data_IF_284355651180
#
_entry.id   IF_284355651180
#
_cell.length_a   1.000
_cell.length_b   1.000
_cell.length_c   1.000
_cell.angle_alpha   90.00
_cell.angle_beta   90.00
_cell.angle_gamma   90.00
#
_symmetry.space_group_name_H-M   'P 1'
#
loop_
_entity.id
_entity.type
_entity.pdbx_description
1 polymer ?
#
# COMPACT_ATOMS: atom_id res chain seq x y z
N UNK A 1 3.01 35.26 1.10
CA UNK A 1 3.26 36.06 -0.11
C UNK A 1 4.10 34.63 0.06
N UNK A 2 4.11 33.58 -0.74
CA UNK A 2 4.56 32.48 -1.76
C UNK A 2 5.63 32.71 -2.67
N UNK A 3 6.72 32.61 -2.30
CA UNK A 3 8.05 33.06 -3.35
C UNK A 3 8.04 31.87 -4.25
N UNK A 4 7.74 31.82 -5.29
CA UNK A 4 7.35 30.97 -6.35
C UNK A 4 9.40 30.13 -7.04
N UNK A 5 9.54 29.60 -6.25
CA UNK A 5 10.80 28.82 -6.07
C UNK A 5 10.69 28.82 -7.34
N UNK A 6 11.81 29.75 -8.25
CA UNK A 6 12.03 29.52 -10.15
C UNK A 6 12.84 27.88 -10.42
N UNK A 7 12.31 26.76 -10.16
CA UNK A 7 12.61 25.52 -10.33
C UNK A 7 13.05 25.85 -11.67
N UNK A 8 14.71 25.47 -11.50
CA UNK A 8 15.37 25.52 -12.72
C UNK A 8 15.03 23.99 -13.30
N UNK A 9 14.84 23.67 -14.84
CA UNK A 9 14.77 23.02 -15.20
C UNK A 9 16.67 22.17 -16.12
N UNK A 10 16.64 20.84 -15.86
CA UNK A 10 17.76 20.17 -17.10
C UNK A 10 17.25 19.95 -18.00
N UNK A 11 17.82 19.67 -19.25
CA UNK A 11 18.14 18.87 -20.48
C UNK A 11 19.10 18.04 -20.29
N UNK A 12 18.85 16.92 -19.94
CA UNK A 12 19.69 15.49 -20.64
C UNK A 12 20.21 15.73 -21.68
N UNK A 13 21.52 16.02 -21.70
CA UNK A 13 22.34 15.50 -23.52
C UNK A 13 22.95 14.16 -23.15
N UNK A 14 23.36 13.52 -22.56
CA UNK A 14 24.04 12.31 -21.99
C UNK A 14 24.09 11.81 -20.70
N UNK A 15 23.00 10.98 -20.83
CA UNK A 15 23.09 10.33 -19.29
C UNK A 15 22.04 8.84 -18.78
N UNK A 16 21.53 8.17 -18.37
CA UNK A 16 21.44 6.77 -18.05
C UNK A 16 20.69 7.18 -16.94
N UNK A 17 19.95 6.06 -16.96
CA UNK A 17 19.03 6.01 -15.41
C UNK A 17 18.62 4.58 -15.22
N UNK A 18 18.55 3.36 -14.62
CA UNK A 18 18.52 1.91 -14.08
C UNK A 18 16.90 2.35 -13.72
N UNK A 19 16.04 1.64 -15.14
CA UNK A 19 14.55 1.36 -14.65
C UNK A 19 14.57 0.11 -14.52
N UNK A 20 14.08 -0.88 -13.10
CA UNK A 20 13.46 -2.43 -13.30
C UNK A 20 14.69 -3.13 -13.97
N UNK A 21 16.21 -2.30 -13.27
CA UNK A 21 17.34 -3.23 -13.77
C UNK A 21 18.06 -3.45 -15.23
N UNK A 22 16.99 -2.39 -15.73
CA UNK A 22 17.66 -2.21 -17.00
C UNK A 22 18.55 -0.27 -17.18
N UNK A 23 19.14 -0.32 -18.24
CA UNK A 23 19.67 0.98 -18.29
C UNK A 23 19.14 1.36 -19.09
N UNK A 24 18.40 2.61 -19.01
CA UNK A 24 17.74 3.45 -19.61
C UNK A 24 18.41 4.83 -20.33
N UNK A 25 18.71 5.27 -21.59
CA UNK A 25 19.29 6.50 -21.73
C UNK A 25 17.96 7.39 -22.00
N UNK A 26 18.68 8.83 -21.17
CA UNK A 26 17.30 9.55 -20.87
C UNK A 26 18.18 11.32 -21.54
N UNK A 27 18.77 10.88 -23.01
CA UNK A 27 19.44 12.06 -23.65
C UNK A 27 18.12 12.56 -24.15
N UNK A 28 17.89 13.43 -24.01
CA UNK A 28 17.45 14.86 -24.63
C UNK A 28 15.83 15.31 -23.97
N UNK A 29 15.80 14.54 -22.61
CA UNK A 29 14.63 14.48 -21.89
C UNK A 29 15.09 15.59 -20.62
N UNK A 30 13.61 16.59 -20.19
CA UNK A 30 13.95 17.34 -19.42
C UNK A 30 13.14 17.16 -18.41
N UNK A 31 13.82 17.47 -16.60
CA UNK A 31 13.70 17.53 -15.83
C UNK A 31 13.59 18.64 -14.81
N UNK A 32 12.94 19.06 -13.70
CA UNK A 32 13.05 19.58 -12.63
C UNK A 32 14.46 19.47 -12.03
N UNK A 33 15.44 20.09 -11.41
CA UNK A 33 17.09 19.84 -10.93
C UNK A 33 16.41 20.33 -9.66
N UNK A 34 16.78 19.21 -8.84
CA UNK A 34 16.98 18.93 -7.50
C UNK A 34 18.34 19.71 -7.10
N UNK A 35 19.34 18.88 -7.45
CA UNK A 35 21.19 19.01 -7.47
C UNK A 35 21.93 18.77 -8.74
N UNK A 36 22.59 19.82 -8.71
CA UNK A 36 23.80 19.87 -9.97
C UNK A 36 24.49 18.88 -9.79
N UNK A 37 25.57 18.58 -11.04
CA UNK A 37 26.83 17.42 -10.90
C UNK A 37 27.51 17.13 -9.78
N UNK A 38 27.36 15.80 -9.38
CA UNK A 38 27.75 15.47 -8.13
C UNK A 38 28.95 13.99 -8.73
N UNK A 39 30.00 13.90 -7.99
CA UNK A 39 30.82 12.68 -8.30
C UNK A 39 30.28 11.96 -7.21
N UNK A 40 29.79 10.84 -7.01
CA UNK A 40 29.69 9.88 -6.08
C UNK A 40 30.53 8.20 -6.44
N UNK A 41 30.16 7.51 -5.16
CA UNK A 41 31.58 6.36 -5.13
C UNK A 41 30.72 5.51 -6.63
N UNK A 42 29.59 5.74 -7.03
CA UNK A 42 30.07 4.69 -8.55
C UNK A 42 29.54 5.49 -9.74
N UNK A 43 30.55 6.71 -9.88
CA UNK A 43 30.80 7.73 -10.66
C UNK A 43 29.60 8.90 -10.97
N UNK A 44 29.92 10.03 -12.04
CA UNK A 44 28.77 11.19 -11.92
C UNK A 44 27.66 11.10 -11.73
N UNK A 45 26.88 11.71 -11.57
CA UNK A 45 25.25 12.20 -11.46
C UNK A 45 25.03 13.26 -11.55
N UNK A 46 23.53 13.71 -11.98
CA UNK A 46 22.59 14.74 -11.61
C UNK A 46 21.25 14.29 -11.16
N UNK A 47 21.51 15.21 -9.85
CA UNK A 47 19.88 14.94 -9.25
C UNK A 47 18.45 15.61 -9.79
N UNK A 48 18.03 14.79 -9.98
CA UNK A 48 16.10 15.48 -10.82
C UNK A 48 15.28 14.97 -9.96
N UNK A 49 13.93 15.86 -9.95
CA UNK A 49 12.97 15.26 -9.60
C UNK A 49 11.85 14.32 -10.66
N UNK A 50 11.94 13.07 -9.99
CA UNK A 50 11.62 12.21 -10.79
C UNK A 50 9.82 11.57 -11.10
N UNK A 51 9.67 12.09 -10.00
CA UNK A 51 8.11 12.56 -9.74
C UNK A 51 7.60 13.49 -11.24
N UNK A 52 8.11 14.07 -11.10
CA UNK A 52 7.70 15.22 -12.54
C UNK A 52 7.49 14.31 -13.74
N UNK A 53 7.48 13.18 -13.90
CA UNK A 53 7.90 12.55 -15.26
C UNK A 53 6.91 10.91 -14.88
N UNK A 54 6.06 10.69 -15.64
CA UNK A 54 5.22 9.39 -15.63
C UNK A 54 6.54 8.31 -16.28
N UNK A 55 6.34 7.72 -15.77
CA UNK A 55 7.28 6.18 -15.77
C UNK A 55 8.65 6.07 -15.13
N UNK A 56 8.37 6.89 -14.35
CA UNK A 56 9.87 7.44 -12.95
C UNK A 56 8.99 7.54 -11.95
N UNK A 57 10.45 6.66 -10.66
CA UNK A 57 9.76 6.80 -9.41
C UNK A 57 9.30 7.90 -9.27
N UNK A 58 8.67 8.03 -7.60
CA UNK A 58 7.73 9.05 -6.69
C UNK A 58 8.90 9.64 -5.79
N UNK A 59 9.92 9.94 -6.64
CA UNK A 59 11.01 10.59 -5.75
C UNK A 59 12.15 11.38 -6.68
N UNK A 60 13.04 12.17 -5.82
CA UNK A 60 14.18 12.35 -6.24
C UNK A 60 15.19 11.46 -6.67
N UNK A 61 15.71 11.11 -8.32
CA UNK A 61 16.23 10.19 -9.01
C UNK A 61 17.65 11.08 -9.26
N UNK A 62 18.53 10.24 -9.38
CA UNK A 62 20.14 10.25 -9.81
C UNK A 62 20.10 9.61 -11.03
N UNK A 63 20.51 10.68 -11.93
CA UNK A 63 20.66 10.23 -13.43
C UNK A 63 21.94 10.39 -13.37
N UNK A 64 22.72 8.95 -14.41
CA UNK A 64 24.74 8.28 -14.26
C UNK A 64 25.12 9.59 -15.37
N UNK A 65 25.24 10.66 -15.29
CA UNK A 65 26.25 11.25 -16.15
C UNK A 65 27.90 11.26 -16.06
N UNK A 66 28.43 11.64 -16.87
CA UNK A 66 30.39 11.53 -17.39
C UNK A 66 30.61 12.76 -16.67
N UNK A 67 29.76 13.61 -17.04
CA UNK A 67 30.59 15.30 -16.69
C UNK A 67 29.51 16.18 -16.35
N UNK A 68 29.76 17.28 -15.74
CA UNK A 68 28.62 18.64 -15.64
C UNK A 68 28.32 19.10 -17.09
N UNK A 69 28.85 18.63 -18.06
CA UNK A 69 28.72 18.56 -20.03
C UNK A 69 27.83 17.55 -20.72
N UNK A 70 27.44 16.64 -19.65
CA UNK A 70 26.28 15.85 -19.98
C UNK A 70 24.77 16.26 -19.70
N UNK A 71 24.87 17.62 -19.37
CA UNK A 71 23.39 17.89 -19.35
C UNK A 71 23.71 19.57 -19.44
N UNK A 72 22.47 20.50 -19.80
CA UNK A 72 22.31 21.81 -19.76
C UNK A 72 21.40 22.70 -19.00
N UNK A 73 21.47 23.71 -18.43
CA UNK A 73 20.09 24.33 -17.39
C UNK A 73 19.40 24.73 -18.77
N UNK A 74 17.79 24.30 -18.42
CA UNK A 74 17.24 24.85 -19.52
C UNK A 74 15.72 25.98 -19.10
N UNK A 75 15.51 26.77 -18.53
CA UNK A 75 14.78 27.57 -18.16
C UNK A 75 13.74 27.66 -19.05
N UNK A 76 13.28 27.37 -20.25
CA UNK A 76 12.77 27.90 -21.02
C UNK A 76 11.51 26.55 -21.53
N UNK A 77 12.17 25.55 -21.65
CA UNK A 77 11.51 23.76 -22.22
C UNK A 77 10.29 23.57 -20.65
N UNK A 78 9.60 23.16 -21.05
CA UNK A 78 8.63 22.47 -20.38
C UNK A 78 8.88 21.07 -20.00
N UNK A 79 8.78 20.28 -18.66
CA UNK A 79 9.26 19.22 -18.41
C UNK A 79 8.89 18.02 -19.44
N UNK A 80 9.25 17.25 -19.61
CA UNK A 80 9.04 16.31 -20.82
C UNK A 80 7.94 15.00 -20.24
N UNK A 81 6.85 15.50 -21.13
CA UNK A 81 5.56 14.94 -20.74
C UNK A 81 5.79 13.42 -21.55
N UNK A 82 6.19 12.17 -20.40
CA UNK A 82 5.24 11.02 -21.07
C UNK A 82 4.14 10.30 -20.71
N UNK A 83 3.94 9.66 -21.49
CA UNK A 83 2.56 8.92 -21.00
C UNK A 83 2.96 7.33 -21.04
N UNK A 84 2.77 6.79 -19.60
CA UNK A 84 3.04 5.85 -19.39
C UNK A 84 1.98 4.38 -20.59
N UNK A 85 2.86 3.97 -20.97
CA UNK A 85 2.08 2.67 -21.69
C UNK A 85 0.95 1.63 -20.71
N UNK A 86 0.13 1.16 -21.17
CA UNK A 86 -0.23 0.16 -20.50
C UNK A 86 0.22 -1.05 -19.52
N UNK A 87 1.07 -1.26 -20.44
CA UNK A 87 1.96 -2.36 -20.00
C UNK A 87 2.67 -1.75 -18.59
N UNK A 88 3.30 -0.66 -18.93
CA UNK A 88 4.29 0.26 -18.18
C UNK A 88 3.50 0.23 -16.71
N UNK A 89 2.17 0.84 -16.57
CA UNK A 89 1.26 0.66 -15.42
C UNK A 89 1.09 -0.32 -15.21
N UNK A 90 0.49 -1.50 -15.83
CA UNK A 90 0.14 -2.72 -15.11
C UNK A 90 1.56 -3.60 -14.31
N UNK A 91 2.72 -3.34 -15.19
CA UNK A 91 4.39 -3.47 -14.52
C UNK A 91 4.60 -2.36 -13.23
N UNK A 92 4.35 -1.65 -13.35
CA UNK A 92 4.58 -0.40 -11.74
C UNK A 92 3.39 -1.01 -10.73
N UNK A 93 1.92 -1.48 -10.57
CA UNK A 93 1.29 -1.71 -9.97
C UNK A 93 1.50 -2.93 -9.45
N UNK A 94 1.75 -3.95 -10.51
CA UNK A 94 2.51 -5.55 -9.99
C UNK A 94 3.60 -5.17 -8.63
N UNK A 95 4.72 -4.50 -9.17
CA UNK A 95 5.96 -4.42 -8.38
C UNK A 95 5.46 -4.06 -7.02
N UNK A 96 4.17 -2.87 -6.84
CA UNK A 96 4.23 -2.67 -5.53
C UNK A 96 3.53 -3.79 -4.95
N UNK A 97 2.46 -4.31 -5.22
CA UNK A 97 1.39 -5.61 -5.01
C UNK A 97 2.73 -6.78 -4.90
N UNK A 98 4.17 -7.18 -5.29
CA UNK A 98 5.28 -7.87 -4.85
C UNK A 98 5.49 -7.54 -3.84
N UNK A 99 5.78 -6.38 -3.69
CA UNK A 99 6.65 -5.54 -2.76
C UNK A 99 5.82 -5.47 -1.43
N UNK A 100 4.34 -5.05 -1.77
CA UNK A 100 3.74 -5.70 -0.22
C UNK A 100 4.00 -7.25 0.11
N UNK A 101 3.72 -8.51 -0.67
CA UNK A 101 3.92 -9.67 -0.19
C UNK A 101 5.49 -9.77 0.37
N UNK A 102 6.54 -9.56 0.13
CA UNK A 102 7.89 -9.48 0.09
C UNK A 102 7.90 -8.50 1.53
N UNK A 103 7.63 -7.31 1.73
CA UNK A 103 7.23 -6.86 3.34
C UNK A 103 6.50 -7.74 4.29
N UNK A 104 5.59 -8.23 4.03
CA UNK A 104 4.71 -9.37 4.83
C UNK A 104 5.50 -10.59 5.07
N UNK A 105 6.54 -11.26 4.59
CA UNK A 105 7.42 -12.10 4.46
C UNK A 105 8.38 -11.84 5.59
N UNK A 106 8.71 -10.26 5.15
CA UNK A 106 9.78 -9.88 6.29
C UNK A 106 9.31 -9.41 7.77
N UNK A 107 7.92 -8.98 8.01
CA UNK A 107 7.01 -8.91 9.02
C UNK A 107 6.74 -10.45 9.71
N UNK A 108 6.34 -11.79 9.02
CA UNK A 108 6.44 -12.46 9.48
C UNK A 108 7.54 -13.45 10.09
N UNK A 109 8.73 -13.36 9.35
CA UNK A 109 10.12 -13.02 9.86
C UNK A 109 10.66 -12.46 11.12
N UNK A 110 9.69 -11.31 11.97
CA UNK A 110 10.34 -10.66 12.75
C UNK A 110 11.73 -9.73 12.55
N UNK A 111 11.85 -9.79 11.05
CA UNK A 111 13.00 -8.82 10.81
C UNK A 111 12.07 -7.27 10.28
N UNK A 112 11.24 -7.44 10.56
CA UNK A 112 10.34 -6.03 10.07
C UNK A 112 9.24 -6.19 11.47
N UNK A 113 9.39 -4.88 12.45
CA UNK A 113 8.34 -4.95 13.72
C UNK A 113 7.08 -4.86 12.90
N UNK A 114 6.64 -3.87 12.49
CA UNK A 114 5.61 -3.05 11.89
C UNK A 114 5.12 -2.39 10.56
N UNK A 115 4.16 -2.68 9.92
CA UNK A 115 3.78 -2.54 8.45
C UNK A 115 2.62 -1.50 8.50
N UNK A 116 2.00 -0.31 8.28
CA UNK A 116 1.39 0.05 7.43
C UNK A 116 0.97 -0.02 6.18
N UNK A 117 -0.07 -0.85 5.71
CA UNK A 117 -0.76 -0.85 4.22
C UNK A 117 -1.66 0.34 4.25
N UNK A 118 -1.34 1.91 3.40
CA UNK A 118 -2.40 2.60 2.87
C UNK A 118 -2.55 2.45 2.11
N UNK A 119 -4.21 2.65 0.98
CA UNK A 119 -4.78 2.56 -0.34
C UNK A 119 -6.36 2.77 -0.45
N UNK A 120 -6.98 2.75 -1.42
CA UNK A 120 -8.32 3.18 -2.13
C UNK A 120 -8.71 1.62 -1.13
N UNK A 121 -10.23 1.23 -0.61
CA UNK A 121 -10.73 0.18 -0.61
C UNK A 121 -10.84 -0.30 -2.03
N UNK A 122 -10.96 -1.92 -2.17
CA UNK A 122 -11.15 -3.09 -3.34
C UNK A 122 -10.20 -2.68 -4.07
N UNK A 123 -8.84 -2.31 -3.77
CA UNK A 123 -7.17 -3.06 -4.44
C UNK A 123 -6.90 -4.21 -4.00
N UNK A 124 -7.71 -4.84 -3.38
CA UNK A 124 -6.55 -6.14 -3.00
C UNK A 124 -5.79 -6.27 -1.81
N UNK A 125 -5.62 -4.95 -0.99
CA UNK A 125 -4.59 -4.89 -0.04
C UNK A 125 -4.72 -6.07 1.32
N UNK A 126 -5.57 -6.72 1.77
CA UNK A 126 -6.18 -7.74 2.56
C UNK A 126 -5.51 -9.20 2.08
N UNK A 127 -6.05 -9.21 1.02
CA UNK A 127 -5.88 -10.47 0.56
C UNK A 127 -4.21 -10.89 0.29
N UNK A 128 -3.77 -9.52 0.00
CA UNK A 128 -2.12 -9.71 -0.56
C UNK A 128 -1.42 -9.93 0.82
N UNK A 129 -1.87 -9.31 1.75
CA UNK A 129 -1.13 -9.89 3.22
C UNK A 129 -1.85 -11.49 3.97
N UNK A 130 -3.06 -11.21 3.56
CA UNK A 130 -3.57 -13.11 3.81
C UNK A 130 -3.01 -14.31 3.03
N UNK A 131 -3.00 -13.78 1.90
CA UNK A 131 -2.53 -14.94 1.18
C UNK A 131 -0.90 -14.93 1.42
N UNK A 132 0.09 -14.09 2.25
CA UNK A 132 1.33 -14.89 2.09
C UNK A 132 1.13 -15.37 3.22
N UNK A 133 0.31 -14.81 4.11
CA UNK A 133 0.24 -15.17 5.91
C UNK A 133 -0.59 -16.48 6.17
N UNK A 134 -1.50 -17.12 5.44
CA UNK A 134 -1.58 -18.46 5.73
C UNK A 134 -1.02 -19.61 4.81
N UNK A 135 -0.28 -18.99 3.73
CA UNK A 135 0.98 -19.97 3.24
C UNK A 135 1.64 -20.25 4.48
N UNK A 136 1.98 -19.60 5.58
CA UNK A 136 2.90 -19.94 6.39
C UNK A 136 2.30 -20.87 8.00
N UNK A 137 1.13 -20.45 7.94
CA UNK A 137 -0.08 -21.02 8.87
C UNK A 137 -0.22 -22.69 8.76
N UNK A 138 -0.46 -22.88 7.71
CA UNK A 138 -0.59 -24.47 6.80
C UNK A 138 0.49 -25.15 7.56
N UNK A 139 1.68 -24.35 7.18
CA UNK A 139 2.42 -25.55 7.75
C UNK A 139 3.25 -25.18 9.32
N UNK A 140 2.52 -24.18 10.07
CA UNK A 140 2.66 -23.78 11.31
C UNK A 140 2.01 -24.67 12.47
N UNK A 141 0.66 -25.12 11.54
CA UNK A 141 -0.62 -26.08 12.63
C UNK A 141 -0.38 -26.99 13.01
N UNK A 142 0.42 -27.64 12.39
CA UNK A 142 1.03 -29.17 11.93
C UNK A 142 2.10 -28.94 13.53
N UNK A 143 2.63 -27.96 14.09
CA UNK A 143 3.04 -27.84 15.05
C UNK A 143 2.20 -27.19 16.44
N UNK A 144 1.25 -27.06 16.41
CA UNK A 144 0.18 -26.51 17.67
C UNK A 144 0.33 -25.04 18.15
N UNK A 145 -0.31 -24.13 17.06
CA UNK A 145 -0.33 -22.30 17.79
C UNK A 145 -0.89 -21.95 16.71
N UNK A 146 -1.45 -20.98 16.73
CA UNK A 146 -1.98 -19.70 15.47
C UNK A 146 -0.95 -18.83 15.40
N UNK A 147 0.16 -18.39 14.37
CA UNK A 147 1.20 -17.62 14.22
C UNK A 147 0.75 -16.06 13.44
N UNK A 148 -0.74 -15.88 13.34
CA UNK A 148 -1.31 -14.79 13.11
C UNK A 148 -2.97 -15.04 13.36
N UNK A 149 -3.28 -13.08 13.66
CA UNK A 149 -5.01 -13.11 13.34
C UNK A 149 -4.73 -11.97 12.78
N UNK A 150 -6.36 -11.91 12.51
CA UNK A 150 -6.62 -10.80 11.60
C UNK A 150 -7.55 -10.37 12.02
N UNK A 151 -7.82 -9.01 12.83
CA UNK A 151 -8.37 -8.26 13.50
C UNK A 151 -9.13 -7.39 12.91
N UNK A 152 -10.52 -7.18 12.93
CA UNK A 152 -11.38 -6.45 11.89
C UNK A 152 -12.16 -5.67 12.70
N UNK A 153 -12.83 -4.77 12.46
CA UNK A 153 -13.87 -3.43 13.03
C UNK A 153 -13.57 -2.85 14.20
N UNK A 154 -14.38 -2.65 15.45
CA UNK A 154 -14.17 -1.28 16.39
C UNK A 154 -13.13 -2.33 17.58
N UNK A 155 -11.95 -1.98 18.08
CA UNK A 155 -11.42 -2.20 19.06
C UNK A 155 -10.86 -1.21 20.68
N UNK A 156 -11.57 -1.85 21.93
CA UNK A 156 -11.00 -1.08 23.04
C UNK A 156 -9.89 -1.24 23.05
N UNK A 157 -9.12 0.26 23.91
CA UNK A 157 -8.14 -0.07 24.24
C UNK A 157 -7.51 -1.34 25.06
N UNK A 158 -8.26 -1.88 25.77
CA UNK A 158 -8.45 -2.70 26.71
C UNK A 158 -8.03 -3.90 26.39
N UNK A 159 -8.97 -4.14 25.04
CA UNK A 159 -9.14 -5.29 24.21
C UNK A 159 -7.83 -5.49 22.82
N UNK A 160 -7.28 -4.21 23.12
CA UNK A 160 -6.41 -4.13 21.96
C UNK A 160 -4.68 -4.44 22.95
N UNK A 161 -4.97 -4.30 24.28
CA UNK A 161 -3.51 -4.73 25.15
C UNK A 161 -4.04 -6.40 25.25
N UNK A 162 -4.75 -7.07 25.17
CA UNK A 162 -5.31 -7.80 25.76
C UNK A 162 -5.12 -9.08 24.24
N UNK A 163 -5.34 -8.59 22.61
CA UNK A 163 -4.69 -9.18 21.79
C UNK A 163 -3.30 -8.84 21.67
N UNK A 164 -2.31 -7.81 21.81
CA UNK A 164 -0.82 -7.56 21.96
C UNK A 164 -0.53 -8.57 22.95
N UNK A 165 -0.70 -8.86 24.30
CA UNK A 165 -0.41 -9.96 24.69
C UNK A 165 -0.76 -11.87 24.47
N UNK A 166 -1.70 -12.03 23.55
CA UNK A 166 -1.81 -13.11 22.79
C UNK A 166 -0.63 -13.55 21.90
N UNK A 167 -0.41 -12.50 21.22
CA UNK A 167 0.69 -12.29 19.93
C UNK A 167 1.98 -11.83 20.52
N UNK A 168 2.10 -11.92 21.48
CA UNK A 168 3.23 -11.01 22.30
C UNK A 168 4.66 -12.34 21.83
N UNK A 169 4.43 -13.32 21.01
CA UNK A 169 5.75 -13.96 20.88
C UNK A 169 6.17 -13.90 19.45
N UNK A 170 7.84 -13.78 19.65
CA UNK A 170 8.40 -13.67 18.01
C UNK A 170 7.96 -14.97 17.20
N UNK A 171 7.68 -14.41 15.78
CA UNK A 171 7.31 -14.99 14.71
C UNK A 171 5.90 -14.62 14.79
N UNK A 172 5.18 -14.06 15.84
CA UNK A 172 3.67 -13.91 15.64
C UNK A 172 3.13 -12.66 15.09
N UNK A 173 1.91 -12.64 14.03
CA UNK A 173 1.94 -11.19 13.67
C UNK A 173 0.18 -10.66 13.86
N UNK A 174 0.00 -9.60 14.64
CA UNK A 174 -1.25 -9.13 14.66
C UNK A 174 -1.34 -8.44 12.97
N UNK A 175 -2.65 -8.44 12.26
CA UNK A 175 -2.86 -7.74 11.38
C UNK A 175 -4.62 -7.12 11.86
N UNK A 176 -4.46 -5.63 12.15
CA UNK A 176 -5.57 -4.94 11.88
C UNK A 176 -6.53 -4.66 10.51
N UNK A 177 -7.33 -5.14 10.32
CA UNK A 177 -7.65 -4.38 8.71
C UNK A 177 -9.23 -3.72 9.02
N UNK A 178 -8.40 -2.36 8.68
CA UNK A 178 -10.29 -1.48 8.99
C UNK A 178 -10.37 -1.24 10.34
N UNK A 179 -9.30 -1.29 11.23
CA UNK A 179 -9.27 -0.92 12.54
C UNK A 179 -8.91 0.77 13.09
N UNK A 180 -9.15 1.33 12.11
CA UNK A 180 -8.79 2.67 11.93
C UNK A 180 -9.48 3.72 13.49
N UNK A 181 -10.96 2.91 14.24
CA UNK A 181 -11.18 3.30 15.44
C UNK A 181 -9.84 3.54 16.18
N UNK A 182 -9.03 2.44 16.51
CA UNK A 182 -7.79 2.35 17.29
C UNK A 182 -7.11 3.70 17.34
N UNK A 183 -6.78 4.56 16.21
CA UNK A 183 -6.18 5.42 15.90
C UNK A 183 -6.51 6.79 16.47
N UNK A 184 -8.05 6.85 16.40
CA UNK A 184 -8.68 7.71 17.02
C UNK A 184 -8.59 7.72 18.55
N UNK A 185 -8.64 6.09 19.27
CA UNK A 185 -8.69 6.50 20.60
C UNK A 185 -6.89 7.08 21.66
N UNK A 186 -6.56 7.99 22.15
CA UNK A 186 -4.88 8.68 22.96
C UNK A 186 -4.66 7.05 23.84
N UNK A 187 -5.79 6.47 24.42
CA UNK A 187 -5.16 5.28 24.75
C UNK A 187 -4.72 4.25 24.34
N UNK A 188 -5.06 3.55 23.02
CA UNK A 188 -4.55 2.67 22.34
C UNK A 188 -3.69 3.23 21.72
N UNK A 189 -3.51 3.90 21.03
CA UNK A 189 -2.21 5.36 20.19
C UNK A 189 -0.95 4.88 21.29
N UNK A 190 -1.25 5.10 22.93
CA UNK A 190 -0.22 5.37 23.43
C UNK A 190 0.64 4.02 23.93
N UNK A 191 -0.46 2.88 23.95
CA UNK A 191 -0.16 1.15 23.76
C UNK A 191 0.47 1.03 22.29
N UNK A 192 0.02 1.21 21.47
CA UNK A 192 0.75 1.11 20.10
C UNK A 192 1.80 1.95 20.11
N UNK A 193 2.36 2.69 20.33
CA UNK A 193 3.57 3.65 20.57
C UNK A 193 4.58 2.63 21.37
N UNK A 194 3.89 2.28 22.26
CA UNK A 194 5.29 1.03 22.98
C UNK A 194 4.93 0.09 22.64
N UNK A 195 4.11 -0.30 21.70
CA UNK A 195 4.51 -2.13 21.16
C UNK A 195 5.52 -2.03 19.86
N UNK A 196 5.49 -0.56 19.19
CA UNK A 196 6.11 -0.40 18.11
C UNK A 196 7.53 0.49 18.30
N UNK A 197 7.64 0.33 19.50
CA UNK A 197 9.17 1.53 19.81
C UNK A 197 10.09 0.67 19.14
N UNK A 198 10.89 1.72 18.56
CA UNK A 198 12.56 1.32 18.41
C UNK A 198 13.07 0.15 18.93
N UNK A 199 13.19 0.43 19.78
CA UNK A 199 13.68 0.02 21.33
C UNK A 199 14.31 -1.76 21.17
N UNK A 200 15.51 -2.78 21.42
CA UNK A 200 15.53 -3.92 21.39
C UNK A 200 14.21 -4.87 22.07
N UNK A 201 13.70 -3.67 23.78
CA UNK A 201 12.88 -4.33 24.50
C UNK A 201 11.68 -3.70 24.74
N UNK A 202 10.47 -3.96 23.68
CA UNK A 202 9.09 -3.27 23.66
C UNK A 202 8.53 -3.87 25.01
N UNK A 203 8.47 -3.12 25.77
CA UNK A 203 8.00 -3.17 27.20
C UNK A 203 6.34 -2.66 26.99
N UNK A 204 5.18 -2.83 27.29
CA UNK A 204 3.89 -2.29 27.16
C UNK A 204 3.43 -2.43 28.50
N UNK A 205 2.57 -1.66 29.61
CA UNK A 205 2.41 -1.10 30.75
C UNK A 205 1.12 -0.67 30.39
N UNK A 206 -0.36 -1.42 31.48
CA UNK A 206 -1.26 -0.63 31.98
C UNK A 206 -1.36 -0.81 32.98
N UNK A 207 -1.14 0.48 33.73
CA UNK A 207 -1.22 1.16 35.07
C UNK A 207 -2.01 1.14 35.90
N UNK A 208 -3.57 0.54 35.30
CA UNK A 208 -4.53 1.25 35.68
C UNK A 208 -5.31 -0.17 36.31
N UNK A 209 -6.28 -0.29 37.45
CA UNK A 209 -6.57 -1.61 37.88
C UNK A 209 -7.46 -2.21 36.75
N UNK A 210 -7.78 -3.59 36.42
CA UNK A 210 -8.87 -3.75 35.25
C UNK A 210 -9.04 -5.22 35.69
N UNK A 211 -10.17 -5.23 36.13
CA UNK A 211 -11.14 -6.46 36.62
C UNK A 211 -10.92 -7.63 35.17
N UNK A 212 -10.46 -6.92 33.81
CA UNK A 212 -11.03 -7.51 33.02
C UNK A 212 -9.91 -8.38 32.46
N UNK A 213 -8.88 -7.94 32.76
CA UNK A 213 -7.27 -8.53 32.70
C UNK A 213 -7.08 -9.42 33.71
N UNK A 214 -7.43 -9.40 35.11
CA UNK A 214 -7.13 -10.39 35.73
C UNK A 214 -8.18 -11.07 35.41
N UNK A 215 -9.30 -11.27 35.06
CA UNK A 215 -10.21 -12.55 34.27
C UNK A 215 -9.73 -13.31 33.46
N UNK A 216 -8.55 -12.38 32.55
CA UNK A 216 -8.25 -13.07 31.60
C UNK A 216 -6.57 -13.64 31.68
N UNK A 217 -6.84 -13.08 32.96
CA UNK A 217 -5.20 -14.17 33.32
C UNK A 217 -4.03 -13.28 32.67
N UNK A 218 -4.14 -12.06 32.10
CA UNK A 218 -3.33 -11.31 31.36
C UNK A 218 -2.59 -10.10 32.87
N UNK A 219 -1.29 -10.36 32.59
CA UNK A 219 -0.58 -9.11 33.55
C UNK A 219 -0.17 -7.27 33.57
N UNK A 220 -0.44 -6.74 34.28
CA UNK A 220 -0.33 -5.44 33.97
C UNK A 220 1.14 -4.73 33.43
N UNK A 221 1.86 -5.11 33.05
CA UNK A 221 2.96 -5.81 31.99
C UNK A 221 3.86 -7.13 31.48
N UNK A 222 4.03 -6.64 29.86
CA UNK A 222 4.85 -7.78 29.31
C UNK A 222 5.69 -7.16 28.06
N UNK A 223 6.19 -7.91 27.59
CA UNK A 223 7.52 -7.52 27.04
C UNK A 223 6.36 -8.10 25.70
N UNK A 224 6.53 -7.26 24.10
CA UNK A 224 6.04 -7.59 22.84
C UNK A 224 6.68 -8.29 21.83
N UNK A 225 7.22 -8.87 21.68
CA UNK A 225 8.17 -9.71 20.56
C UNK A 225 7.40 -9.73 19.35
N UNK A 226 6.37 -9.40 19.02
CA UNK A 226 5.37 -10.12 17.71
C UNK A 226 5.71 -8.57 16.88
N UNK A 227 4.89 -9.14 16.16
CA UNK A 227 5.02 -7.57 14.87
C UNK A 227 3.42 -7.32 14.45
N UNK A 228 3.10 -6.41 14.23
CA UNK A 228 1.78 -5.83 13.51
C UNK A 228 1.91 -5.34 12.11
N UNK A 229 0.69 -5.83 11.20
CA UNK A 229 0.40 -4.89 10.23
C UNK A 229 -1.05 -4.40 10.08
N UNK A 230 -0.97 -2.71 9.55
CA UNK A 230 -2.14 -1.97 9.86
C UNK A 230 -2.68 -2.08 8.53
N UNK A 231 -3.79 -2.28 8.03
CA UNK A 231 -4.88 -2.13 6.55
C UNK A 231 -5.46 -0.84 6.69
N UNK A 232 -5.26 -0.02 6.45
CA UNK A 232 -6.55 1.22 6.24
C UNK A 232 -6.70 1.51 4.93
N UNK A 233 -7.93 2.46 5.54
CA UNK A 233 -7.96 3.25 3.72
C UNK A 233 -8.01 4.67 3.70
N UNK A 234 -7.40 5.01 4.63
CA UNK A 234 -6.91 6.11 5.73
C UNK A 234 -5.26 7.06 5.00
N UNK A 235 -5.61 7.70 4.15
CA UNK A 235 -4.51 8.87 3.74
C UNK A 235 -4.21 9.18 4.95
N UNK A 236 -3.06 9.35 5.42
CA UNK A 236 -2.71 9.90 6.91
C UNK A 236 -1.99 11.14 6.44
N UNK A 237 -2.04 11.66 5.16
CA UNK A 237 -1.82 13.17 4.45
C UNK A 237 -3.05 14.47 4.78
N UNK A 238 -4.32 13.47 4.20
CA UNK A 238 -5.25 14.05 3.96
C UNK A 238 -6.35 14.95 5.48
N UNK A 239 -5.65 13.93 6.66
CA UNK A 239 -6.37 13.83 8.06
C UNK A 239 -6.41 15.55 8.58
N UNK A 240 -7.55 16.40 8.47
CA UNK A 240 -7.96 17.32 9.17
C UNK A 240 -7.20 17.70 10.12
N UNK A 241 -7.33 17.10 11.61
CA UNK A 241 -7.21 16.89 12.95
C UNK A 241 -5.42 17.04 13.08
N UNK A 242 -5.35 18.53 13.45
CA UNK A 242 -3.58 18.26 14.09
C UNK A 242 -3.44 17.33 15.07
N UNK A 243 -3.81 17.14 16.07
CA UNK A 243 -3.92 15.96 17.00
C UNK A 243 -3.67 14.48 16.32
N UNK A 244 -5.18 14.75 15.70
CA UNK A 244 -4.34 13.10 15.09
C UNK A 244 -3.58 13.02 13.97
N UNK A 245 -2.99 13.71 13.25
CA UNK A 245 -2.07 13.86 12.41
C UNK A 245 -0.83 13.07 13.35
N UNK A 246 -0.84 14.04 14.60
CA UNK A 246 0.56 14.21 15.13
C UNK A 246 0.81 13.07 15.60
N UNK A 247 -0.39 12.07 16.13
CA UNK A 247 -0.20 10.91 16.67
C UNK A 247 0.18 9.81 15.45
N UNK A 248 -0.56 9.88 14.36
CA UNK A 248 -0.31 9.03 13.43
C UNK A 248 0.94 9.29 12.85
N UNK A 249 1.60 10.20 12.71
CA UNK A 249 3.42 10.77 12.26
C UNK A 249 3.96 9.77 13.38
N UNK A 250 4.03 9.58 14.59
CA UNK A 250 4.31 9.47 15.67
C UNK A 250 4.31 7.52 15.36
N UNK A 251 3.16 6.73 14.60
CA UNK A 251 3.55 5.97 14.63
C UNK A 251 3.64 5.40 13.52
N UNK A 252 3.21 6.35 12.01
CA UNK A 252 4.43 6.30 10.80
C UNK A 252 6.07 6.36 11.19
N UNK A 253 6.61 7.18 11.82
CA UNK A 253 7.81 6.92 12.34
C UNK A 253 8.64 5.58 12.90
N UNK A 254 7.81 4.97 13.27
CA UNK A 254 7.87 3.25 13.86
C UNK A 254 7.50 2.11 13.06
N UNK A 255 6.61 2.36 11.61
CA UNK A 255 6.21 2.01 10.89
C UNK A 255 6.81 1.64 9.48
N UNK A 256 7.51 0.25 8.66
CA UNK A 256 7.16 0.98 7.31
C UNK A 256 5.78 0.85 6.91
N UNK A 257 5.71 2.94 6.27
CA UNK A 257 4.60 2.64 5.35
C UNK A 257 4.67 2.57 3.66
N UNK A 258 3.35 1.54 3.65
CA UNK A 258 3.37 1.42 2.43
C UNK A 258 2.42 2.08 1.42
N UNK A 259 2.42 2.82 0.55
CA UNK A 259 1.35 3.64 0.45
C UNK A 259 0.61 2.56 -1.33
N UNK A 260 0.06 1.86 -0.97
CA UNK A 260 -0.80 1.16 -2.61
C UNK A 260 -2.10 1.75 -3.47
N UNK A 261 -1.98 3.74 -3.30
CA UNK A 261 -2.70 4.39 -4.08
C UNK A 261 -2.75 3.92 -5.52
N UNK A 262 -3.76 3.64 -6.31
CA UNK A 262 -4.36 3.85 -7.14
C UNK A 262 -4.98 5.24 -7.63
N UNK A 263 -4.73 5.98 -8.36
CA UNK A 263 -5.18 7.61 -8.78
C UNK A 263 -5.59 7.38 -9.56
N UNK A 264 -5.55 7.28 -11.16
CA UNK A 264 -6.18 6.87 -12.12
C UNK A 264 -7.63 6.03 -12.04
N UNK A 265 -8.52 6.39 -13.07
CA UNK A 265 -9.43 5.46 -13.34
C UNK A 265 -8.51 4.15 -14.20
N UNK A 266 -7.79 4.95 -15.22
CA UNK A 266 -7.26 4.13 -15.99
C UNK A 266 -6.68 2.93 -15.09
N UNK A 267 -5.88 3.26 -14.49
CA UNK A 267 -4.74 2.38 -13.22
C UNK A 267 -5.51 1.13 -12.75
N UNK A 268 -6.70 2.35 -12.62
CA UNK A 268 -7.71 0.90 -11.67
C UNK A 268 -8.45 -0.05 -12.44
N UNK A 269 -8.71 0.02 -13.47
CA UNK A 269 -9.41 -0.59 -14.84
C UNK A 269 -8.32 -1.66 -15.13
N UNK A 270 -6.61 -1.22 -14.98
CA UNK A 270 -5.35 -2.18 -15.69
C UNK A 270 -5.28 -2.94 -14.18
N UNK A 271 -5.47 -2.36 -13.32
CA UNK A 271 -5.42 -3.50 -12.15
C UNK A 271 -6.38 -4.26 -12.04
N UNK A 272 -7.46 -4.06 -12.17
CA UNK A 272 -8.71 -5.05 -12.86
C UNK A 272 -8.65 -5.92 -13.23
N UNK A 273 -8.37 -5.90 -14.95
CA UNK A 273 -7.75 -6.88 -15.86
C UNK A 273 -6.59 -7.29 -15.70
N UNK A 274 -5.87 -7.04 -14.94
CA UNK A 274 -4.41 -7.83 -14.28
C UNK A 274 -5.48 -8.73 -13.33
N UNK A 275 -5.37 -8.44 -12.28
CA UNK A 275 -6.06 -9.80 -11.18
C UNK A 275 -7.50 -10.45 -11.66
N UNK A 276 -8.31 -10.27 -12.24
CA UNK A 276 -8.99 -11.15 -13.33
C UNK A 276 -8.18 -12.11 -14.03
N UNK A 277 -7.27 -12.05 -15.19
CA UNK A 277 -6.44 -12.27 -15.58
C UNK A 277 -5.57 -13.42 -14.09
N UNK A 278 -5.24 -12.58 -13.43
CA UNK A 278 -4.64 -13.89 -12.65
C UNK A 278 -5.84 -14.74 -11.86
N UNK A 279 -6.67 -15.05 -12.37
CA UNK A 279 -7.66 -16.13 -11.92
C UNK A 279 -8.76 -15.39 -10.89
N UNK A 280 -8.70 -14.23 -10.45
CA UNK A 280 -9.67 -14.00 -9.45
C UNK A 280 -11.08 -14.48 -9.31
N UNK A 281 -11.57 -14.73 -10.73
CA UNK A 281 -12.98 -15.03 -10.90
C UNK A 281 -12.98 -16.95 -11.26
N UNK A 282 -12.14 -18.04 -11.08
CA UNK A 282 -11.90 -19.29 -10.86
C UNK A 282 -12.74 -19.74 -9.89
N UNK A 283 -12.67 -19.26 -8.82
CA UNK A 283 -13.58 -19.59 -7.44
C UNK A 283 -15.12 -19.76 -7.22
N UNK A 284 -15.96 -18.66 -8.55
CA UNK A 284 -16.96 -18.41 -9.42
C UNK A 284 -17.27 -20.04 -10.13
N UNK A 285 -16.41 -20.58 -10.93
CA UNK A 285 -16.74 -21.37 -11.91
C UNK A 285 -17.47 -21.09 -13.00
N UNK A 286 -17.30 -19.43 -13.66
CA UNK A 286 -17.75 -18.73 -14.58
C UNK A 286 -16.94 -19.58 -15.94
N UNK A 287 -18.35 -20.11 -16.89
CA UNK A 287 -17.57 -19.93 -18.22
C UNK A 287 -16.65 -18.69 -18.77
N UNK A 288 -15.41 -19.10 -19.16
CA UNK A 288 -14.39 -17.95 -20.06
C UNK A 288 -15.42 -16.79 -21.03
N UNK A 289 -16.58 -17.00 -21.27
CA UNK A 289 -17.42 -16.16 -22.28
C UNK A 289 -18.11 -15.31 -21.02
N UNK A 290 -18.86 -15.84 -20.53
CA UNK A 290 -19.43 -15.43 -19.18
C UNK A 290 -18.31 -14.14 -18.10
N UNK A 291 -17.38 -14.69 -18.08
CA UNK A 291 -15.82 -13.68 -17.11
C UNK A 291 -15.45 -12.48 -18.74
N UNK A 292 -15.77 -12.67 -19.86
CA UNK A 292 -15.31 -11.98 -20.59
C UNK A 292 -16.43 -10.53 -20.84
N UNK A 293 -17.85 -11.26 -20.00
CA UNK A 293 -19.03 -10.14 -20.06
C UNK A 293 -18.98 -9.57 -19.42
N UNK A 294 -18.70 -10.47 -17.98
CA UNK A 294 -18.73 -9.26 -16.21
C UNK A 294 -17.68 -8.23 -17.29
N UNK A 295 -16.07 -9.02 -17.12
CA UNK A 295 -15.52 -7.43 -17.29
C UNK A 295 -15.63 -6.37 -18.77
N UNK A 296 -16.66 -6.57 -19.19
CA UNK A 296 -16.72 -5.89 -20.65
C UNK A 296 -18.15 -4.87 -20.00
N UNK A 297 -18.83 -5.27 -19.34
CA UNK A 297 -19.83 -4.65 -18.60
C UNK A 297 -19.04 -3.55 -17.47
N UNK A 298 -17.97 -4.09 -16.85
CA UNK A 298 -17.35 -3.47 -15.88
C UNK A 298 -16.68 -1.93 -17.10
N UNK A 299 -16.14 -2.25 -17.86
CA UNK A 299 -15.43 -1.71 -18.50
C UNK A 299 -16.12 -0.42 -19.46
N UNK A 300 -17.31 -0.84 -19.85
CA UNK A 300 -17.86 0.27 -20.41
C UNK A 300 -19.27 0.51 -19.85
N UNK A 301 -19.27 0.42 -18.14
CA UNK A 301 -20.09 1.13 -17.35
C UNK A 301 -18.99 1.68 -16.53
N UNK A 302 -17.68 1.73 -16.24
CA UNK A 302 -17.02 2.26 -15.38
C UNK A 302 -16.92 3.70 -14.90
N UNK A 303 -17.75 4.58 -15.60
CA UNK A 303 -18.10 6.53 -14.94
C UNK A 303 -19.11 5.85 -14.14
N UNK A 304 -20.22 5.20 -14.31
CA UNK A 304 -21.60 5.15 -13.45
C UNK A 304 -21.16 4.05 -12.67
N UNK A 305 -20.22 3.34 -12.62
CA UNK A 305 -20.18 2.53 -11.06
C UNK A 305 -20.07 3.26 -10.36
N UNK A 306 -21.09 2.63 -8.61
CA UNK A 306 -20.43 3.42 -7.46
C UNK A 306 -19.43 3.38 -7.25
N UNK A 307 -18.75 2.29 -7.59
CA UNK A 307 -16.99 2.03 -7.37
C UNK A 307 -16.43 1.40 -8.61
N UNK A 308 -15.05 1.82 -8.85
CA UNK A 308 -14.50 0.83 -9.44
C UNK A 308 -13.55 0.02 -9.15
N UNK A 309 -13.95 -1.07 -8.46
CA UNK A 309 -12.94 -2.30 -7.45
C UNK A 309 -13.03 -3.01 -8.00
N UNK A 310 -11.91 -3.79 -7.66
CA UNK A 310 -12.13 -5.84 -7.55
C UNK A 310 -13.12 -6.06 -7.00
N UNK A 311 -14.07 -5.79 -5.74
CA UNK A 311 -15.20 -5.89 -4.74
C UNK A 311 -16.43 -5.56 -5.82
N UNK A 312 -16.16 -4.43 -7.19
CA UNK A 312 -17.17 -4.60 -7.72
C UNK A 312 -17.78 -5.44 -8.95
N UNK A 313 -16.32 -5.97 -9.24
CA UNK A 313 -16.08 -7.29 -10.37
C UNK A 313 -16.75 -8.04 -9.56
N UNK A 314 -16.11 -8.53 -8.43
CA UNK A 314 -16.88 -10.01 -7.49
C UNK A 314 -18.63 -9.66 -7.21
N UNK A 315 -18.87 -8.64 -7.31
CA UNK A 315 -19.99 -8.62 -6.95
C UNK A 315 -21.71 -8.93 -8.30
N UNK A 316 -20.25 -8.23 -9.29
CA UNK A 316 -21.11 -8.70 -10.80
C UNK A 316 -20.88 -10.63 -11.13
N UNK A 317 -19.80 -11.06 -10.84
CA UNK A 317 -19.51 -12.09 -10.91
C UNK A 317 -20.48 -12.99 -10.29
N UNK A 318 -20.72 -12.69 -8.86
CA UNK A 318 -21.74 -13.29 -7.92
C UNK A 318 -23.18 -13.49 -8.59
N UNK A 319 -23.79 -12.08 -9.18
CA UNK A 319 -24.77 -12.18 -9.89
C UNK A 319 -25.11 -12.37 -11.29
N UNK A 320 -24.01 -13.29 -11.65
CA UNK A 320 -23.88 -13.97 -12.68
C UNK A 320 -23.71 -15.07 -13.10
N UNK A 321 -23.46 -15.78 -11.53
CA UNK A 321 -23.84 -16.77 -10.84
C UNK A 321 -25.29 -17.38 -10.77
N UNK A 322 -25.64 -16.17 -10.01
CA UNK A 322 -26.99 -16.37 -9.16
C UNK A 322 -28.35 -16.23 -10.11
N UNK A 323 -27.85 -15.65 -11.16
CA UNK A 323 -29.52 -14.97 -11.71
C UNK A 323 -28.40 -14.77 -13.53
N UNK A 324 -28.00 -15.85 -14.21
CA UNK A 324 -27.55 -16.06 -15.24
C UNK A 324 -27.95 -15.27 -16.61
N UNK A 325 -29.50 -15.41 -16.96
CA UNK A 325 -30.28 -14.71 -17.92
C UNK A 325 -30.35 -13.42 -17.49
N UNK A 326 -30.18 -12.85 -16.68
CA UNK A 326 -30.41 -11.51 -16.04
C UNK A 326 -29.45 -10.58 -15.23
N UNK A 327 -28.48 -10.83 -15.02
CA UNK A 327 -27.09 -10.43 -14.34
C UNK A 327 -26.91 -8.85 -14.25
N UNK A 328 -26.42 -8.99 -15.89
CA UNK A 328 -26.32 -7.21 -16.33
C UNK A 328 -27.33 -6.47 -15.54
N UNK A 329 -28.91 -6.88 -16.13
CA UNK A 329 -29.79 -5.70 -15.54
C UNK A 329 -30.09 -5.45 -13.71
N UNK A 330 -29.86 -6.81 -13.44
CA UNK A 330 -29.56 -6.53 -11.64
C UNK A 330 -27.97 -5.95 -11.34
N UNK A 331 -27.37 -6.01 -12.11
CA UNK A 331 -26.05 -5.46 -11.86
C UNK A 331 -25.73 -3.60 -12.12
N UNK A 332 -26.67 -3.33 -13.22
CA UNK A 332 -27.29 -1.92 -13.30
C UNK A 332 -27.74 -0.97 -12.18
N UNK A 333 -28.75 -2.06 -11.50
CA UNK A 333 -29.72 -1.23 -10.20
C UNK A 333 -28.54 -2.00 -9.08
N UNK A 334 -27.80 -2.39 -8.89
CA UNK A 334 -27.04 -2.91 -7.53
C UNK A 334 -26.04 -2.01 -7.52
N UNK A 335 -24.75 -1.93 -8.46
CA UNK A 335 -23.89 -1.42 -8.64
C UNK A 335 -23.68 -0.08 -9.55
N UNK A 336 -24.33 0.33 -10.11
CA UNK A 336 -24.42 1.57 -10.49
C UNK A 336 -25.12 2.59 -9.83
N UNK A 337 -24.74 3.87 -10.11
CA UNK A 337 -25.85 5.09 -10.04
C UNK A 337 -26.95 5.00 -10.26
N UNK A 338 -28.06 5.43 -10.13
CA UNK A 338 -29.53 5.56 -10.29
C UNK A 338 -29.47 6.94 -10.81
N UNK A 339 -29.77 7.26 -12.62
CA UNK A 339 -29.73 8.27 -13.00
C UNK A 339 -30.95 9.19 -12.27
#
# INVERSE_FOLDING_TARGET
MNEGSNMKNVKILEGTYKIRGKDVDLSGMVFPLVQEFKVGAKGGYVTVDGAAIAGFPDRNIKIACDSPRSYELDTKSNVTQLEETDEQIVDRIRDRFDMLKDMTKAVKKGVVSAMIVSGPPGVGKSHGVEEVLDRYDTLSSLGGGTKYEVVKGAMSPIGLYCKLFNFKEKDQVLVFDDCDAVFEEPLALNILKAALDSKKKRTIHWNTDSFKLRNEGVPDSFEFKGSAIFITNLDFRDIKSKKLRSHLEALESRCHYMDLTIKSEKDKMLRIKQVTADGMLDAYKLDDEVKADVMDFIDINKKQLRELSLRTVLKVAELAVAFPDRWEAMAENTVMHTR
#
